data_IF_533218728026
#
_entry.id   IF_533218728026
#
_cell.length_a   1.000
_cell.length_b   1.000
_cell.length_c   1.000
_cell.angle_alpha   90.00
_cell.angle_beta   90.00
_cell.angle_gamma   90.00
#
_symmetry.space_group_name_H-M   'P 1'
#
loop_
_entity.id
_entity.type
_entity.pdbx_description
1 polymer ?
#
# COMPACT_ATOMS: atom_id res chain seq x y z
N UNK A 1 15.68 -4.32 -1.94
CA UNK A 1 15.12 -3.92 -0.50
C UNK A 1 15.66 -5.91 -0.54
N UNK A 2 16.33 -6.21 0.16
CA UNK A 2 15.81 -8.17 0.32
C UNK A 2 14.99 -8.73 1.12
N UNK A 3 14.76 -10.15 1.10
CA UNK A 3 13.57 -10.66 1.41
C UNK A 3 14.08 -10.67 3.09
N UNK A 4 12.83 -9.78 3.85
CA UNK A 4 13.00 -10.02 5.17
C UNK A 4 13.61 -8.33 5.79
N UNK A 5 13.24 -7.66 4.79
CA UNK A 5 13.57 -6.57 5.09
C UNK A 5 12.51 -5.71 5.62
N UNK A 6 12.31 -4.92 6.69
CA UNK A 6 10.80 -4.23 6.97
C UNK A 6 10.64 -2.73 5.40
N UNK A 7 9.39 -3.13 4.84
CA UNK A 7 9.45 -1.96 4.17
C UNK A 7 9.84 -0.76 4.12
N UNK A 8 10.60 0.15 3.43
CA UNK A 8 11.18 1.60 3.67
C UNK A 8 10.20 2.53 4.98
N UNK A 9 9.24 2.08 4.31
CA UNK A 9 7.86 3.01 5.10
C UNK A 9 7.42 2.76 6.29
N UNK A 10 7.90 1.61 6.54
CA UNK A 10 7.81 1.11 8.00
C UNK A 10 8.61 1.87 9.33
N UNK A 11 7.83 2.56 9.85
CA UNK A 11 8.35 3.11 10.90
C UNK A 11 7.54 2.57 12.53
N UNK A 12 8.39 1.85 13.25
CA UNK A 12 7.87 1.20 14.39
C UNK A 12 7.34 2.19 15.57
N UNK A 13 7.44 3.44 15.30
CA UNK A 13 7.20 4.58 16.50
C UNK A 13 5.73 5.23 16.11
N UNK A 14 5.51 4.83 14.91
CA UNK A 14 4.29 5.63 14.39
C UNK A 14 3.53 4.57 14.27
N UNK A 15 4.15 3.40 13.30
CA UNK A 15 2.56 2.29 13.20
C UNK A 15 2.89 1.16 14.41
N UNK A 16 3.46 1.34 15.29
CA UNK A 16 3.09 -0.07 16.55
C UNK A 16 4.48 -1.11 15.83
N UNK A 17 3.89 -2.46 16.21
CA UNK A 17 3.79 -3.40 15.84
C UNK A 17 4.08 -3.93 14.35
N UNK A 18 5.01 -4.77 13.79
CA UNK A 18 4.83 -4.66 12.05
C UNK A 18 3.88 -5.90 12.32
N UNK A 19 2.83 -5.45 11.06
CA UNK A 19 1.68 -5.97 10.41
C UNK A 19 1.73 -6.50 9.28
N UNK A 20 2.23 -7.42 8.65
CA UNK A 20 2.62 -7.63 7.24
C UNK A 20 1.01 -7.43 6.01
N UNK A 21 0.04 -7.57 6.73
CA UNK A 21 -1.17 -7.34 5.83
C UNK A 21 -1.25 -5.69 5.96
N UNK A 22 -0.51 -4.73 6.86
CA UNK A 22 -0.67 -3.77 6.73
C UNK A 22 -0.15 -2.89 5.88
N UNK A 23 -0.31 -1.86 4.75
CA UNK A 23 0.60 -0.84 4.57
C UNK A 23 0.93 0.28 4.17
N UNK A 24 2.00 -0.10 5.02
CA UNK A 24 3.05 1.74 5.57
C UNK A 24 3.15 2.47 4.42
N UNK A 25 3.04 2.31 3.40
CA UNK A 25 3.59 3.16 2.47
C UNK A 25 2.40 4.37 2.24
N UNK A 26 2.72 5.46 1.12
CA UNK A 26 2.12 6.68 1.41
C UNK A 26 0.61 6.22 0.82
N UNK A 27 -0.68 6.57 2.01
CA UNK A 27 -1.71 6.00 1.00
C UNK A 27 -2.19 7.27 0.05
N UNK A 28 -2.75 6.45 -1.13
CA UNK A 28 -2.96 6.79 -2.18
C UNK A 28 -4.69 7.98 -1.73
N UNK A 29 -5.28 8.30 -3.32
CA UNK A 29 -6.24 9.32 -2.77
C UNK A 29 -7.19 8.04 -2.19
N UNK A 30 -7.87 8.52 -1.40
CA UNK A 30 -9.26 7.31 -0.63
C UNK A 30 -10.34 7.90 -2.46
N UNK A 31 -10.77 6.07 -2.63
CA UNK A 31 -11.93 6.20 -3.97
C UNK A 31 -12.93 6.94 -3.63
N UNK A 32 -13.27 7.20 -2.79
CA UNK A 32 -14.41 8.32 -2.55
C UNK A 32 -13.87 9.97 -3.00
N UNK A 33 -12.50 10.48 -3.26
CA UNK A 33 -12.06 11.39 -3.72
C UNK A 33 -11.51 11.78 -4.83
N UNK A 34 -11.37 10.01 -5.05
CA UNK A 34 -11.20 10.03 -7.07
C UNK A 34 -11.88 10.85 -7.64
N UNK A 35 -11.33 11.86 -8.79
CA UNK A 35 -12.30 12.20 -9.66
C UNK A 35 -12.35 11.41 -10.77
N UNK A 36 -13.45 11.45 -11.64
CA UNK A 36 -13.72 10.35 -12.36
C UNK A 36 -12.78 10.23 -13.56
N UNK A 37 -12.49 11.51 -14.10
CA UNK A 37 -11.35 11.48 -15.19
C UNK A 37 -10.10 10.46 -14.35
N UNK A 38 -9.65 10.47 -13.27
CA UNK A 38 -8.51 10.23 -12.64
C UNK A 38 -8.41 8.45 -12.19
N UNK A 39 -10.10 8.08 -12.32
CA UNK A 39 -10.15 6.46 -11.93
C UNK A 39 -9.34 5.72 -12.68
N UNK A 40 -8.86 5.13 -14.15
CA UNK A 40 -8.11 5.03 -14.71
C UNK A 40 -6.46 4.94 -14.25
N UNK A 41 -6.11 6.05 -13.92
CA UNK A 41 -4.68 6.11 -13.81
C UNK A 41 -4.26 5.09 -12.39
N UNK A 42 -5.85 6.06 -11.29
CA UNK A 42 -5.88 5.34 -10.27
C UNK A 42 -5.75 4.30 -9.49
N UNK A 43 -6.73 3.47 -10.86
CA UNK A 43 -6.20 2.17 -10.68
C UNK A 43 -4.82 1.10 -11.21
N UNK A 44 -4.07 1.91 -11.74
CA UNK A 44 -3.15 2.16 -12.48
C UNK A 44 -1.86 1.84 -11.29
N UNK A 45 -1.86 3.41 -10.23
CA UNK A 45 -1.32 3.32 -9.18
C UNK A 45 -1.55 1.90 -8.12
N UNK A 46 -2.15 1.11 -8.08
CA UNK A 46 -2.11 0.24 -7.42
C UNK A 46 -1.10 -0.49 -7.56
N UNK A 47 -0.31 -1.13 -6.40
CA UNK A 47 1.14 -2.47 -6.51
C UNK A 47 0.44 -3.39 -6.86
N UNK A 48 0.42 -4.17 -7.84
CA UNK A 48 0.11 -5.31 -8.13
C UNK A 48 1.17 -6.50 -7.89
N UNK A 49 1.77 -6.42 -7.08
CA UNK A 49 2.87 -7.48 -6.48
C UNK A 49 1.91 -8.49 -5.93
N UNK A 50 2.71 -9.92 -6.23
CA UNK A 50 1.59 -11.03 -5.50
C UNK A 50 1.61 -10.98 -4.03
N UNK A 51 2.22 -9.66 -3.31
CA UNK A 51 1.70 -10.17 -1.95
C UNK A 51 1.03 -9.48 -1.52
N UNK A 52 0.39 -8.01 -2.68
CA UNK A 52 -0.50 -7.34 -2.25
C UNK A 52 -1.56 -7.98 -2.73
N UNK A 53 -1.22 -8.69 -3.24
CA UNK A 53 -2.92 -9.52 -4.19
C UNK A 53 -3.24 -10.75 -3.22
N UNK A 54 -2.02 -11.20 -2.42
CA UNK A 54 -2.07 -12.08 -1.20
C UNK A 54 -2.85 -11.61 -0.12
N UNK A 55 -2.50 -10.24 0.36
CA UNK A 55 -3.26 -9.61 1.80
C UNK A 55 -4.51 -9.04 1.45
N UNK A 56 -5.06 -9.03 -0.14
CA UNK A 56 -6.21 -9.33 -0.07
C UNK A 56 -7.50 -9.77 -0.20
N UNK A 57 -7.27 -11.59 -0.10
CA UNK A 57 -8.11 -12.32 0.28
C UNK A 57 -7.83 -13.18 1.41
#
# INVERSE_FOLDING_TARGET
MAFGDYPAEYNPKVHGPYDPARYYGKADVPFGQVKLGELGAWFGRRNKTPSAIAGAF
#
